data_IF_181241406381
#
_entry.id   IF_181241406381
#
_cell.length_a   1.000
_cell.length_b   1.000
_cell.length_c   1.000
_cell.angle_alpha   90.00
_cell.angle_beta   90.00
_cell.angle_gamma   90.00
#
_symmetry.space_group_name_H-M   'P 1'
#
loop_
_entity.id
_entity.type
_entity.pdbx_description
1 polymer ?
2 non-polymer ?
3 water ?
#
# COMPACT_ATOMS: atom_id res chain seq x y z
N UNK A 2 15.85 14.57 20.57
CA UNK A 2 16.37 14.18 19.27
C UNK A 2 16.77 15.39 18.44
N UNK A 3 17.64 15.16 17.46
CA UNK A 3 18.10 16.22 16.55
C UNK A 3 17.13 16.37 15.38
N UNK A 4 16.19 15.44 15.27
CA UNK A 4 15.22 15.44 14.18
C UNK A 4 14.23 16.59 14.22
N UNK A 5 13.78 17.04 13.04
CA UNK A 5 12.78 18.11 12.96
C UNK A 5 11.49 17.63 13.60
N UNK A 6 10.65 18.58 14.04
CA UNK A 6 9.38 18.25 14.67
C UNK A 6 8.54 17.29 13.80
N UNK A 7 8.18 17.73 12.60
CA UNK A 7 7.36 16.95 11.65
C UNK A 7 7.82 15.50 11.52
N UNK A 8 9.14 15.30 11.43
CA UNK A 8 9.70 13.95 11.32
C UNK A 8 9.47 13.19 12.62
N UNK A 9 9.66 13.89 13.74
CA UNK A 9 9.46 13.27 15.04
C UNK A 9 8.01 12.81 15.18
N UNK A 10 7.08 13.61 14.67
CA UNK A 10 5.66 13.26 14.70
C UNK A 10 5.34 12.13 13.73
N UNK A 11 6.08 12.07 12.62
CA UNK A 11 5.90 11.02 11.64
C UNK A 11 6.31 9.70 12.25
N UNK A 12 7.43 9.73 12.97
CA UNK A 12 7.98 8.56 13.63
C UNK A 12 6.99 7.98 14.65
N UNK A 13 6.44 8.86 15.47
CA UNK A 13 5.49 8.43 16.50
C UNK A 13 4.26 7.82 15.85
N UNK A 14 3.81 8.45 14.77
CA UNK A 14 2.63 8.02 14.03
C UNK A 14 2.72 6.57 13.54
N UNK A 15 3.81 6.21 12.88
CA UNK A 15 3.95 4.88 12.31
C UNK A 15 4.32 3.76 13.28
N UNK A 16 4.88 4.14 14.44
CA UNK A 16 5.27 3.17 15.45
C UNK A 16 4.25 3.17 16.60
N UNK A 17 3.06 3.69 16.31
CA UNK A 17 2.00 3.76 17.30
C UNK A 17 1.49 2.35 17.62
N UNK A 18 1.65 1.93 18.87
CA UNK A 18 1.22 0.61 19.31
C UNK A 18 -0.30 0.49 19.39
N UNK A 19 -0.95 1.57 19.83
CA UNK A 19 -2.40 1.57 19.96
C UNK A 19 -3.06 1.44 18.59
N UNK A 20 -2.40 1.98 17.58
CA UNK A 20 -2.92 1.92 16.21
C UNK A 20 -2.92 0.49 15.71
N UNK A 21 -1.94 -0.29 16.17
CA UNK A 21 -1.83 -1.69 15.79
C UNK A 21 -3.00 -2.48 16.38
N UNK A 22 -3.21 -2.34 17.68
CA UNK A 22 -4.31 -3.02 18.37
C UNK A 22 -5.67 -2.58 17.82
N UNK A 23 -5.78 -1.31 17.45
CA UNK A 23 -7.02 -0.79 16.88
C UNK A 23 -7.32 -1.48 15.55
N UNK A 24 -6.27 -1.69 14.75
CA UNK A 24 -6.41 -2.36 13.46
C UNK A 24 -6.91 -3.79 13.64
N UNK A 25 -6.39 -4.47 14.66
CA UNK A 25 -6.78 -5.85 14.95
C UNK A 25 -8.26 -5.92 15.33
N UNK A 26 -8.59 -5.29 16.46
CA UNK A 26 -9.95 -5.24 16.98
C UNK A 26 -10.93 -4.90 15.86
N UNK A 27 -10.51 -3.98 14.98
CA UNK A 27 -11.34 -3.58 13.85
C UNK A 27 -11.68 -4.83 13.03
N UNK A 28 -10.75 -5.78 13.03
CA UNK A 28 -10.88 -7.03 12.26
C UNK A 28 -11.64 -8.10 13.02
N UNK A 29 -12.07 -7.79 14.24
CA UNK A 29 -12.80 -8.73 15.09
C UNK A 29 -11.83 -9.71 15.74
N UNK A 30 -10.55 -9.38 15.73
CA UNK A 30 -9.52 -10.24 16.33
C UNK A 30 -9.55 -10.18 17.85
N UNK A 31 -9.51 -11.34 18.49
CA UNK A 31 -9.49 -11.40 19.94
C UNK A 31 -8.07 -11.15 20.45
N UNK A 32 -7.84 -9.96 20.98
CA UNK A 32 -6.53 -9.58 21.49
C UNK A 32 -6.10 -10.38 22.72
N UNK A 33 -7.08 -10.99 23.39
CA UNK A 33 -6.79 -11.81 24.56
C UNK A 33 -6.17 -13.13 24.11
N UNK A 34 -6.69 -13.68 23.01
CA UNK A 34 -6.19 -14.93 22.45
C UNK A 34 -4.97 -14.67 21.56
N UNK A 35 -5.08 -13.63 20.75
CA UNK A 35 -4.02 -13.27 19.81
C UNK A 35 -3.49 -11.85 20.05
N UNK A 36 -2.70 -11.67 21.11
CA UNK A 36 -2.13 -10.34 21.40
C UNK A 36 -1.05 -9.96 20.38
N UNK A 37 -0.63 -8.70 20.40
CA UNK A 37 0.38 -8.21 19.47
C UNK A 37 1.66 -9.04 19.52
N UNK A 38 2.19 -9.26 20.72
CA UNK A 38 3.42 -10.01 20.89
C UNK A 38 3.33 -11.45 20.44
N UNK A 39 2.12 -11.91 20.15
CA UNK A 39 1.90 -13.29 19.73
C UNK A 39 1.84 -13.46 18.20
N UNK A 40 1.75 -12.33 17.49
CA UNK A 40 1.70 -12.39 16.03
C UNK A 40 2.95 -13.05 15.48
N UNK A 41 2.76 -13.98 14.54
CA UNK A 41 3.87 -14.73 13.96
C UNK A 41 3.84 -14.75 12.44
N UNK A 42 5.00 -14.64 11.82
CA UNK A 42 5.11 -14.65 10.36
C UNK A 42 4.71 -16.01 9.81
N UNK A 43 5.20 -17.06 10.45
CA UNK A 43 4.90 -18.43 10.03
C UNK A 43 3.40 -18.68 10.07
N UNK A 44 2.75 -18.19 11.12
CA UNK A 44 1.32 -18.37 11.30
C UNK A 44 0.52 -17.62 10.23
N UNK A 45 1.05 -16.50 9.77
CA UNK A 45 0.40 -15.74 8.72
C UNK A 45 0.57 -16.45 7.37
N UNK A 46 1.76 -17.01 7.14
CA UNK A 46 2.02 -17.77 5.92
C UNK A 46 1.04 -18.93 5.83
N UNK A 47 0.93 -19.66 6.94
CA UNK A 47 0.00 -20.80 7.04
C UNK A 47 -1.44 -20.35 6.81
N UNK A 48 -1.78 -19.16 7.31
CA UNK A 48 -3.11 -18.58 7.13
C UNK A 48 -3.33 -18.27 5.64
N UNK A 49 -2.29 -17.79 4.99
CA UNK A 49 -2.38 -17.47 3.57
C UNK A 49 -2.71 -18.74 2.80
N UNK A 50 -2.03 -19.83 3.16
CA UNK A 50 -2.23 -21.12 2.52
C UNK A 50 -3.66 -21.61 2.63
N UNK A 51 -4.24 -21.48 3.82
CA UNK A 51 -5.62 -21.89 4.03
C UNK A 51 -6.52 -21.10 3.10
N UNK A 52 -6.26 -19.80 3.01
CA UNK A 52 -7.03 -18.91 2.15
C UNK A 52 -6.99 -19.37 0.69
N UNK A 53 -5.80 -19.75 0.23
CA UNK A 53 -5.66 -20.22 -1.15
C UNK A 53 -6.45 -21.50 -1.39
N UNK A 54 -6.43 -22.42 -0.42
CA UNK A 54 -7.16 -23.66 -0.52
C UNK A 54 -8.67 -23.40 -0.61
N UNK A 55 -9.13 -22.36 0.09
CA UNK A 55 -10.53 -21.97 0.05
C UNK A 55 -10.89 -21.48 -1.35
N UNK A 56 -10.01 -20.66 -1.92
CA UNK A 56 -10.22 -20.14 -3.27
C UNK A 56 -10.42 -21.31 -4.21
N UNK A 57 -9.55 -22.31 -4.09
CA UNK A 57 -9.63 -23.49 -4.94
C UNK A 57 -10.95 -24.25 -4.72
N UNK A 58 -11.32 -24.41 -3.45
CA UNK A 58 -12.56 -25.09 -3.09
C UNK A 58 -13.77 -24.34 -3.64
N UNK A 59 -13.65 -23.01 -3.68
CA UNK A 59 -14.72 -22.16 -4.17
C UNK A 59 -14.83 -22.25 -5.70
N UNK A 60 -13.68 -22.26 -6.37
CA UNK A 60 -13.66 -22.33 -7.83
C UNK A 60 -14.10 -23.68 -8.37
N UNK A 61 -13.81 -24.74 -7.63
CA UNK A 61 -14.17 -26.09 -8.05
C UNK A 61 -15.63 -26.37 -7.72
N UNK A 62 -16.09 -25.82 -6.61
CA UNK A 62 -17.45 -26.05 -6.16
C UNK A 62 -17.47 -27.22 -5.17
N UNK A 63 -16.50 -27.22 -4.26
CA UNK A 63 -16.38 -28.25 -3.25
C UNK A 63 -17.72 -28.56 -2.58
N UNK A 64 -18.01 -29.85 -2.43
CA UNK A 64 -19.27 -30.30 -1.85
C UNK A 64 -19.44 -29.86 -0.40
N UNK A 65 -19.19 -28.58 -0.13
CA UNK A 65 -19.34 -28.03 1.22
C UNK A 65 -18.69 -28.92 2.27
N UNK A 66 -18.95 -28.65 3.54
CA UNK A 66 -18.35 -29.44 4.62
C UNK A 66 -16.83 -29.26 4.57
N UNK A 67 -16.26 -29.41 3.38
CA UNK A 67 -14.84 -29.21 3.17
C UNK A 67 -14.58 -27.71 3.30
N UNK A 68 -15.53 -26.92 2.82
CA UNK A 68 -15.45 -25.47 2.92
C UNK A 68 -15.60 -25.08 4.39
N UNK A 69 -16.31 -25.92 5.14
CA UNK A 69 -16.54 -25.69 6.56
C UNK A 69 -15.29 -26.00 7.37
N UNK A 70 -14.58 -27.06 6.98
CA UNK A 70 -13.34 -27.42 7.68
C UNK A 70 -12.28 -26.36 7.37
N UNK A 71 -12.23 -25.90 6.12
CA UNK A 71 -11.29 -24.85 5.72
C UNK A 71 -11.55 -23.61 6.57
N UNK A 72 -12.82 -23.20 6.62
CA UNK A 72 -13.22 -22.03 7.40
C UNK A 72 -12.86 -22.17 8.88
N UNK A 73 -13.16 -23.33 9.45
CA UNK A 73 -12.83 -23.60 10.85
C UNK A 73 -11.31 -23.53 11.04
N UNK A 74 -10.57 -24.05 10.07
CA UNK A 74 -9.11 -24.05 10.14
C UNK A 74 -8.53 -22.64 10.17
N UNK A 75 -9.11 -21.74 9.38
CA UNK A 75 -8.65 -20.37 9.31
C UNK A 75 -8.91 -19.60 10.62
N UNK A 76 -10.10 -19.79 11.20
CA UNK A 76 -10.47 -19.11 12.43
C UNK A 76 -9.77 -19.73 13.64
N UNK A 77 -9.28 -20.95 13.48
CA UNK A 77 -8.56 -21.60 14.56
C UNK A 77 -7.17 -21.00 14.58
N UNK A 78 -6.64 -20.72 13.38
CA UNK A 78 -5.33 -20.10 13.26
C UNK A 78 -5.39 -18.65 13.71
N UNK A 79 -6.27 -17.87 13.10
CA UNK A 79 -6.45 -16.46 13.46
C UNK A 79 -7.76 -16.29 14.24
N UNK A 80 -7.68 -16.39 15.58
CA UNK A 80 -8.74 -16.31 16.57
C UNK A 80 -9.51 -14.99 16.59
N UNK A 81 -10.74 -15.03 16.09
CA UNK A 81 -11.60 -13.85 16.07
C UNK A 81 -12.64 -13.99 17.17
N UNK A 82 -13.19 -12.86 17.61
CA UNK A 82 -14.24 -12.86 18.62
C UNK A 82 -15.50 -12.29 17.98
N UNK A 83 -16.50 -13.14 17.78
CA UNK A 83 -17.73 -12.73 17.13
C UNK A 83 -18.90 -12.60 18.10
N UNK A 84 -18.86 -13.40 19.16
CA UNK A 84 -19.92 -13.39 20.17
C UNK A 84 -20.84 -14.57 19.94
N UNK A 85 -21.67 -14.48 18.90
CA UNK A 85 -22.59 -15.56 18.57
C UNK A 85 -22.91 -15.57 17.07
N UNK A 86 -23.76 -16.51 16.67
CA UNK A 86 -24.13 -16.68 15.28
C UNK A 86 -23.01 -17.36 14.50
N UNK A 87 -21.84 -17.46 15.14
CA UNK A 87 -20.68 -18.10 14.53
C UNK A 87 -20.01 -17.23 13.48
N UNK A 88 -18.71 -17.45 13.25
CA UNK A 88 -17.91 -16.70 12.27
C UNK A 88 -18.45 -16.91 10.87
N UNK A 89 -18.24 -15.91 9.99
CA UNK A 89 -18.71 -16.06 8.61
C UNK A 89 -18.02 -17.22 7.91
N UNK A 90 -18.72 -17.82 6.95
CA UNK A 90 -18.19 -18.94 6.19
C UNK A 90 -17.46 -18.43 4.96
N UNK A 91 -16.16 -18.72 4.89
CA UNK A 91 -15.36 -18.30 3.74
C UNK A 91 -15.75 -19.18 2.56
N UNK A 92 -16.81 -18.80 1.86
CA UNK A 92 -17.32 -19.59 0.75
C UNK A 92 -17.49 -18.80 -0.55
N UNK A 93 -16.68 -17.77 -0.72
CA UNK A 93 -16.72 -16.97 -1.94
C UNK A 93 -15.50 -16.08 -2.10
N UNK A 94 -15.23 -15.67 -3.34
CA UNK A 94 -14.09 -14.83 -3.65
C UNK A 94 -14.06 -13.59 -2.79
N UNK A 95 -15.23 -12.99 -2.59
CA UNK A 95 -15.32 -11.78 -1.77
C UNK A 95 -14.81 -12.01 -0.35
N UNK A 96 -15.13 -13.18 0.21
CA UNK A 96 -14.70 -13.51 1.56
C UNK A 96 -13.18 -13.60 1.68
N UNK A 97 -12.56 -14.39 0.81
CA UNK A 97 -11.12 -14.56 0.84
C UNK A 97 -10.36 -13.26 0.62
N UNK A 98 -10.88 -12.42 -0.28
CA UNK A 98 -10.26 -11.12 -0.56
C UNK A 98 -10.15 -10.30 0.72
N UNK A 99 -11.24 -10.25 1.47
CA UNK A 99 -11.26 -9.49 2.72
C UNK A 99 -10.27 -10.06 3.73
N UNK A 100 -10.31 -11.37 3.92
CA UNK A 100 -9.42 -12.03 4.87
C UNK A 100 -7.95 -11.88 4.47
N UNK A 101 -7.69 -11.94 3.16
CA UNK A 101 -6.32 -11.80 2.66
C UNK A 101 -5.84 -10.38 2.93
N UNK A 102 -6.76 -9.43 2.75
CA UNK A 102 -6.45 -8.02 2.97
C UNK A 102 -6.00 -7.84 4.41
N UNK A 103 -6.66 -8.56 5.31
CA UNK A 103 -6.33 -8.48 6.73
C UNK A 103 -4.97 -9.11 7.02
N UNK A 104 -4.67 -10.22 6.34
CA UNK A 104 -3.38 -10.90 6.54
C UNK A 104 -2.20 -10.03 6.11
N UNK A 105 -2.34 -9.33 4.97
CA UNK A 105 -1.27 -8.43 4.52
C UNK A 105 -0.99 -7.40 5.63
N UNK A 106 -2.06 -6.81 6.16
CA UNK A 106 -1.92 -5.80 7.21
C UNK A 106 -1.31 -6.35 8.50
N UNK A 107 -1.82 -7.48 8.97
CA UNK A 107 -1.29 -8.12 10.17
C UNK A 107 0.20 -8.38 10.00
N UNK A 108 0.59 -8.74 8.79
CA UNK A 108 1.98 -9.03 8.46
C UNK A 108 2.87 -7.79 8.69
N UNK A 109 2.38 -6.64 8.25
CA UNK A 109 3.12 -5.40 8.40
C UNK A 109 3.09 -4.91 9.83
N UNK A 110 2.00 -5.20 10.55
CA UNK A 110 1.90 -4.82 11.95
C UNK A 110 2.89 -5.65 12.75
N UNK A 111 3.03 -6.92 12.38
CA UNK A 111 3.98 -7.80 13.03
C UNK A 111 5.40 -7.32 12.76
N UNK A 112 5.66 -6.90 11.52
CA UNK A 112 6.98 -6.37 11.15
C UNK A 112 7.29 -5.13 11.97
N UNK A 113 6.31 -4.25 12.09
CA UNK A 113 6.47 -3.01 12.86
C UNK A 113 6.71 -3.30 14.34
N UNK A 114 6.01 -4.29 14.87
CA UNK A 114 6.16 -4.65 16.28
C UNK A 114 7.52 -5.24 16.61
N UNK A 115 7.96 -6.21 15.80
CA UNK A 115 9.24 -6.85 16.02
C UNK A 115 10.40 -5.89 15.80
N UNK A 116 10.19 -4.92 14.92
CA UNK A 116 11.20 -3.91 14.63
C UNK A 116 11.29 -2.97 15.84
N UNK A 117 10.12 -2.60 16.36
CA UNK A 117 10.02 -1.67 17.48
C UNK A 117 10.41 -2.31 18.81
N UNK A 118 10.60 -3.63 18.81
CA UNK A 118 10.98 -4.34 20.03
C UNK A 118 12.45 -4.76 19.99
N UNK A 119 12.97 -4.99 18.80
CA UNK A 119 14.36 -5.38 18.62
C UNK A 119 15.27 -4.20 18.93
N UNK A 120 16.56 -4.49 19.13
CA UNK A 120 17.53 -3.46 19.44
C UNK A 120 17.65 -3.18 20.93
N UNK A 121 18.35 -2.11 21.27
CA UNK A 121 18.55 -1.74 22.67
C UNK A 121 17.51 -0.74 23.16
N UNK A 122 16.50 -1.25 23.86
CA UNK A 122 15.43 -0.42 24.41
C UNK A 122 15.96 0.42 25.57
N UNK A 123 17.22 0.83 25.47
CA UNK A 123 17.87 1.62 26.52
C UNK A 123 17.63 3.12 26.38
N UNK A 124 17.69 3.83 27.50
CA UNK A 124 17.46 5.26 27.54
C UNK A 124 18.71 6.11 27.32
N UNK A 125 19.75 5.51 26.73
CA UNK A 125 20.99 6.25 26.44
C UNK A 125 20.63 7.29 25.38
N UNK A 126 19.95 6.83 24.34
CA UNK A 126 19.50 7.68 23.25
C UNK A 126 17.98 7.80 23.34
N UNK A 127 17.45 8.89 22.80
CA UNK A 127 16.01 9.13 22.82
C UNK A 127 15.30 8.15 21.89
N UNK A 128 14.19 7.56 22.35
CA UNK A 128 13.37 6.57 21.62
C UNK A 128 13.07 6.97 20.19
N UNK A 129 12.79 8.26 19.98
CA UNK A 129 12.48 8.75 18.64
C UNK A 129 13.63 8.52 17.68
N UNK A 130 14.83 8.92 18.08
CA UNK A 130 16.01 8.77 17.24
C UNK A 130 16.36 7.29 17.08
N UNK A 131 16.07 6.50 18.09
CA UNK A 131 16.37 5.07 18.04
C UNK A 131 15.44 4.39 17.02
N UNK A 132 14.15 4.68 17.11
CA UNK A 132 13.17 4.11 16.18
C UNK A 132 13.37 4.65 14.77
N UNK A 133 13.90 5.86 14.66
CA UNK A 133 14.14 6.47 13.36
C UNK A 133 15.17 5.67 12.58
N UNK A 134 16.12 5.09 13.31
CA UNK A 134 17.20 4.30 12.70
C UNK A 134 16.68 2.97 12.18
N UNK A 135 15.78 2.36 12.93
CA UNK A 135 15.23 1.07 12.56
C UNK A 135 14.58 1.12 11.18
N UNK A 136 14.14 2.31 10.78
CA UNK A 136 13.50 2.48 9.48
C UNK A 136 14.52 2.35 8.36
N UNK A 137 15.79 2.58 8.69
CA UNK A 137 16.87 2.49 7.72
C UNK A 137 16.56 3.40 6.53
N UNK A 138 15.91 4.53 6.80
CA UNK A 138 15.52 5.48 5.76
C UNK A 138 15.91 6.90 6.15
N UNK A 139 16.48 7.64 5.21
CA UNK A 139 16.80 9.05 5.44
C UNK A 139 15.55 9.88 5.13
N UNK A 140 15.07 10.62 6.13
CA UNK A 140 13.88 11.44 5.98
C UNK A 140 14.16 12.91 6.23
N UNK A 141 13.83 13.74 5.24
CA UNK A 141 14.02 15.18 5.34
C UNK A 141 12.70 15.90 5.05
N UNK A 142 12.50 17.05 5.67
CA UNK A 142 11.30 17.85 5.47
C UNK A 142 11.45 18.64 4.18
N UNK A 143 10.38 18.76 3.41
CA UNK A 143 10.40 19.57 2.20
C UNK A 143 9.65 20.84 2.57
N UNK A 144 10.30 21.98 2.42
CA UNK A 144 9.70 23.27 2.77
C UNK A 144 8.45 23.60 1.96
N UNK A 145 7.45 24.15 2.63
CA UNK A 145 6.20 24.53 1.99
C UNK A 145 6.40 25.36 0.71
N UNK A 146 7.19 26.42 0.83
CA UNK A 146 7.44 27.33 -0.29
C UNK A 146 8.59 26.93 -1.20
N UNK A 147 8.64 25.67 -1.59
CA UNK A 147 9.68 25.19 -2.50
C UNK A 147 9.02 24.68 -3.78
N UNK A 148 9.77 24.64 -4.88
CA UNK A 148 9.24 24.18 -6.14
C UNK A 148 8.76 22.75 -6.00
N UNK A 149 9.46 21.98 -5.17
CA UNK A 149 9.10 20.59 -4.90
C UNK A 149 7.69 20.55 -4.34
N UNK A 150 7.49 21.27 -3.24
CA UNK A 150 6.21 21.34 -2.57
C UNK A 150 5.13 21.83 -3.52
N UNK A 151 5.45 22.85 -4.29
CA UNK A 151 4.50 23.42 -5.23
C UNK A 151 4.03 22.40 -6.27
N UNK A 152 4.98 21.66 -6.83
CA UNK A 152 4.70 20.62 -7.82
C UNK A 152 3.82 19.53 -7.21
N UNK A 153 4.26 19.02 -6.06
CA UNK A 153 3.53 17.97 -5.36
C UNK A 153 2.11 18.41 -5.03
N UNK A 154 1.97 19.58 -4.43
CA UNK A 154 0.66 20.10 -4.06
C UNK A 154 -0.28 20.19 -5.25
N UNK A 155 0.25 20.61 -6.40
CA UNK A 155 -0.54 20.73 -7.62
C UNK A 155 -0.99 19.36 -8.12
N UNK A 156 -0.09 18.38 -8.00
CA UNK A 156 -0.35 17.00 -8.38
C UNK A 156 -1.53 16.48 -7.54
N UNK A 157 -1.54 16.86 -6.27
CA UNK A 157 -2.59 16.46 -5.35
C UNK A 157 -3.91 17.15 -5.67
N UNK A 158 -3.82 18.43 -6.03
CA UNK A 158 -5.00 19.24 -6.35
C UNK A 158 -5.64 18.78 -7.66
N UNK A 159 -4.84 18.78 -8.72
CA UNK A 159 -5.32 18.40 -10.05
C UNK A 159 -5.90 16.99 -10.14
N UNK A 160 -5.20 16.02 -9.56
CA UNK A 160 -5.62 14.62 -9.61
C UNK A 160 -6.73 14.24 -8.62
N UNK A 161 -7.18 15.22 -7.82
CA UNK A 161 -8.28 15.01 -6.89
C UNK A 161 -9.53 15.50 -7.62
N UNK A 162 -10.58 14.67 -7.66
CA UNK A 162 -11.78 15.00 -8.40
C UNK A 162 -13.00 15.50 -7.61
N UNK A 163 -14.15 14.88 -7.91
CA UNK A 163 -15.42 15.24 -7.28
C UNK A 163 -16.35 14.03 -7.16
N UNK A 164 -16.37 13.20 -8.20
CA UNK A 164 -17.21 11.99 -8.18
C UNK A 164 -16.63 11.02 -7.15
N UNK A 165 -15.51 11.46 -6.57
CA UNK A 165 -14.79 10.74 -5.53
C UNK A 165 -14.52 11.80 -4.47
N UNK A 166 -15.47 12.73 -4.35
CA UNK A 166 -15.37 13.83 -3.42
C UNK A 166 -16.22 13.64 -2.17
N UNK A 167 -15.88 12.61 -1.41
CA UNK A 167 -16.52 12.35 -0.14
C UNK A 167 -15.68 13.16 0.86
N UNK A 168 -14.55 13.65 0.35
CA UNK A 168 -13.60 14.40 1.15
C UNK A 168 -12.75 15.32 0.28
N UNK A 169 -12.02 16.21 0.94
CA UNK A 169 -11.07 17.09 0.28
C UNK A 169 -9.73 16.73 0.93
N UNK A 170 -8.64 17.06 0.26
CA UNK A 170 -7.32 16.70 0.74
C UNK A 170 -6.51 17.91 1.14
N UNK A 171 -5.84 17.81 2.29
CA UNK A 171 -4.97 18.88 2.78
C UNK A 171 -3.60 18.28 3.05
N UNK A 172 -2.57 18.81 2.38
CA UNK A 172 -1.21 18.34 2.57
C UNK A 172 -0.58 19.03 3.79
N UNK A 173 -0.37 18.26 4.86
CA UNK A 173 0.18 18.80 6.10
C UNK A 173 1.70 18.83 6.13
N UNK A 174 2.33 17.81 5.57
CA UNK A 174 3.78 17.73 5.53
C UNK A 174 4.25 16.88 4.36
N UNK A 175 5.38 17.27 3.77
CA UNK A 175 5.99 16.55 2.67
C UNK A 175 7.39 16.14 3.11
N UNK A 176 7.73 14.89 2.88
CA UNK A 176 9.05 14.41 3.24
C UNK A 176 9.74 13.83 2.02
N UNK A 177 11.03 14.11 1.89
CA UNK A 177 11.84 13.51 0.84
C UNK A 177 12.43 12.29 1.52
N UNK A 178 12.35 11.14 0.87
CA UNK A 178 12.83 9.90 1.47
C UNK A 178 13.85 9.14 0.62
N UNK A 179 14.77 8.48 1.30
CA UNK A 179 15.81 7.69 0.64
C UNK A 179 16.12 6.47 1.48
N UNK A 180 15.55 5.34 1.11
CA UNK A 180 15.77 4.09 1.83
C UNK A 180 17.22 3.65 1.65
N UNK A 181 17.91 3.34 2.74
CA UNK A 181 19.29 2.88 2.65
C UNK A 181 19.29 1.60 1.84
N UNK A 182 19.89 1.67 0.65
CA UNK A 182 19.95 0.54 -0.27
C UNK A 182 19.29 0.93 -1.58
N UNK A 183 17.97 1.03 -1.57
CA UNK A 183 17.22 1.43 -2.76
C UNK A 183 17.79 2.74 -3.33
N UNK A 184 18.69 2.59 -4.29
CA UNK A 184 19.36 3.74 -4.93
C UNK A 184 20.41 3.17 -5.91
N UNK A 185 20.93 2.00 -5.55
CA UNK A 185 21.89 1.28 -6.38
C UNK A 185 21.11 0.14 -6.99
N UNK A 186 20.02 -0.21 -6.32
CA UNK A 186 19.12 -1.27 -6.75
C UNK A 186 18.32 -0.79 -7.96
N UNK A 187 18.00 0.50 -7.96
CA UNK A 187 17.20 1.13 -9.02
C UNK A 187 18.02 1.68 -10.19
N UNK A 188 19.29 1.99 -9.92
CA UNK A 188 20.19 2.55 -10.93
C UNK A 188 20.10 1.86 -12.30
N UNK A 189 20.19 0.53 -12.31
CA UNK A 189 20.14 -0.21 -13.59
C UNK A 189 18.80 -0.02 -14.31
N UNK A 190 17.70 -0.15 -13.58
CA UNK A 190 16.38 0.00 -14.16
C UNK A 190 16.15 1.42 -14.67
N UNK A 191 17.11 2.29 -14.40
CA UNK A 191 17.05 3.67 -14.86
C UNK A 191 17.23 3.66 -16.38
N UNK A 192 18.04 2.72 -16.86
CA UNK A 192 18.28 2.56 -18.30
C UNK A 192 17.01 1.98 -18.94
N UNK A 193 15.87 2.36 -18.35
CA UNK A 193 14.55 1.95 -18.80
C UNK A 193 13.79 3.24 -18.97
N UNK A 194 13.39 3.57 -20.20
CA UNK A 194 12.66 4.80 -20.45
C UNK A 194 11.33 4.76 -19.71
N UNK A 195 10.45 5.70 -20.04
CA UNK A 195 9.13 5.76 -19.41
C UNK A 195 9.18 5.69 -17.89
N UNK A 196 9.88 6.65 -17.28
CA UNK A 196 9.95 6.72 -15.82
C UNK A 196 8.91 7.72 -15.35
N UNK A 197 8.11 7.33 -14.37
CA UNK A 197 7.05 8.22 -13.88
C UNK A 197 6.99 8.33 -12.37
N UNK A 198 6.52 9.49 -11.90
CA UNK A 198 6.34 9.73 -10.48
C UNK A 198 4.90 9.42 -10.17
N UNK A 199 4.67 8.24 -9.58
CA UNK A 199 3.32 7.78 -9.29
C UNK A 199 2.98 7.67 -7.82
N UNK A 200 1.67 7.58 -7.55
CA UNK A 200 1.16 7.49 -6.20
C UNK A 200 1.06 6.05 -5.69
N UNK A 201 1.26 5.90 -4.38
CA UNK A 201 1.04 4.61 -3.72
C UNK A 201 0.52 4.87 -2.31
N UNK A 202 -0.73 4.50 -2.07
CA UNK A 202 -1.35 4.68 -0.78
C UNK A 202 -1.41 3.37 -0.03
N UNK A 203 -1.42 3.45 1.29
CA UNK A 203 -1.49 2.27 2.15
C UNK A 203 -1.90 2.72 3.54
N UNK A 204 -2.29 1.77 4.39
CA UNK A 204 -2.66 2.08 5.76
C UNK A 204 -1.45 2.60 6.49
N UNK A 205 -1.67 3.43 7.50
CA UNK A 205 -0.59 4.00 8.29
C UNK A 205 0.20 2.89 8.97
N UNK A 206 -0.52 1.88 9.45
CA UNK A 206 0.07 0.73 10.13
C UNK A 206 1.07 -0.08 9.27
N UNK A 207 1.03 0.09 7.96
CA UNK A 207 1.95 -0.63 7.07
C UNK A 207 3.25 0.14 6.79
N UNK A 208 3.34 1.38 7.26
CA UNK A 208 4.50 2.22 6.94
C UNK A 208 5.87 1.88 7.53
N UNK A 209 5.91 1.28 8.71
CA UNK A 209 7.17 0.87 9.29
C UNK A 209 7.77 -0.20 8.39
N UNK A 210 6.93 -1.15 7.98
CA UNK A 210 7.36 -2.22 7.10
C UNK A 210 7.75 -1.74 5.72
N UNK A 211 7.01 -0.76 5.21
CA UNK A 211 7.28 -0.21 3.88
C UNK A 211 8.61 0.53 3.82
N UNK A 212 8.81 1.47 4.74
CA UNK A 212 10.05 2.23 4.78
C UNK A 212 11.21 1.34 5.16
N UNK A 213 10.95 0.39 6.04
CA UNK A 213 11.99 -0.53 6.49
C UNK A 213 12.33 -1.59 5.45
N UNK A 214 11.32 -2.19 4.82
CA UNK A 214 11.55 -3.23 3.82
C UNK A 214 11.26 -2.87 2.37
N UNK A 215 10.67 -1.70 2.15
CA UNK A 215 10.31 -1.27 0.80
C UNK A 215 9.00 -1.88 0.35
N UNK A 216 8.49 -1.40 -0.77
CA UNK A 216 7.24 -1.95 -1.30
C UNK A 216 7.51 -3.39 -1.74
N UNK A 217 6.62 -4.31 -1.36
CA UNK A 217 6.83 -5.72 -1.66
C UNK A 217 5.73 -6.35 -2.52
N UNK A 218 6.04 -7.52 -3.06
CA UNK A 218 5.10 -8.29 -3.87
C UNK A 218 4.61 -9.47 -3.03
N UNK A 219 3.28 -9.66 -3.00
CA UNK A 219 2.68 -10.75 -2.24
C UNK A 219 3.40 -12.08 -2.47
N UNK A 220 3.49 -12.92 -1.42
CA UNK A 220 4.18 -14.21 -1.55
C UNK A 220 3.31 -15.24 -2.27
N UNK A 221 3.91 -16.34 -2.72
CA UNK A 221 3.33 -17.47 -3.45
C UNK A 221 2.13 -18.12 -2.77
N UNK A 222 2.18 -18.25 -1.45
CA UNK A 222 1.08 -18.86 -0.69
C UNK A 222 -0.17 -18.00 -0.70
N UNK A 223 0.01 -16.69 -0.91
CA UNK A 223 -1.10 -15.75 -0.91
C UNK A 223 -2.08 -16.05 -2.05
N UNK A 224 -3.38 -16.02 -1.76
CA UNK A 224 -4.24 -16.27 -2.93
C UNK A 224 -4.10 -15.11 -3.90
N UNK A 225 -4.47 -15.32 -5.15
CA UNK A 225 -4.34 -14.27 -6.16
C UNK A 225 -5.61 -13.47 -6.43
N UNK A 226 -6.70 -13.89 -5.78
CA UNK A 226 -7.96 -13.17 -5.92
C UNK A 226 -7.75 -11.77 -5.35
N UNK A 227 -8.24 -10.75 -6.05
CA UNK A 227 -8.09 -9.39 -5.58
C UNK A 227 -7.00 -8.62 -6.29
N UNK A 228 -6.17 -9.31 -7.06
CA UNK A 228 -5.11 -8.66 -7.82
C UNK A 228 -5.52 -8.72 -9.29
N UNK A 229 -6.08 -7.63 -9.79
CA UNK A 229 -6.55 -7.57 -11.18
C UNK A 229 -5.50 -7.95 -12.21
N UNK A 230 -4.23 -7.63 -11.94
CA UNK A 230 -3.16 -7.92 -12.88
C UNK A 230 -2.03 -8.74 -12.27
N UNK A 231 -2.37 -9.61 -11.31
CA UNK A 231 -1.38 -10.46 -10.66
C UNK A 231 -0.63 -9.77 -9.53
N UNK A 232 0.17 -10.56 -8.82
CA UNK A 232 0.95 -10.06 -7.70
C UNK A 232 2.09 -9.16 -8.15
N UNK A 233 1.95 -7.86 -7.88
CA UNK A 233 2.98 -6.91 -8.24
C UNK A 233 2.90 -5.68 -7.36
N UNK A 234 3.45 -4.57 -7.84
CA UNK A 234 3.38 -3.32 -7.12
C UNK A 234 2.48 -2.40 -7.92
N UNK A 235 1.41 -1.93 -7.29
CA UNK A 235 0.42 -1.10 -7.95
C UNK A 235 0.62 0.38 -7.67
N UNK A 236 0.39 1.19 -8.70
CA UNK A 236 0.51 2.65 -8.58
C UNK A 236 -0.62 3.32 -9.36
N UNK A 237 -0.87 4.58 -9.04
CA UNK A 237 -1.88 5.38 -9.72
C UNK A 237 -1.26 6.72 -10.11
N UNK A 238 -1.89 7.43 -11.04
CA UNK A 238 -1.40 8.74 -11.46
C UNK A 238 -2.41 9.79 -11.06
N UNK A 239 -3.37 9.38 -10.24
CA UNK A 239 -4.40 10.25 -9.70
C UNK A 239 -4.56 9.92 -8.21
N UNK A 240 -4.16 10.87 -7.38
CA UNK A 240 -4.20 10.71 -5.93
C UNK A 240 -5.53 10.16 -5.40
N UNK A 241 -6.60 10.33 -6.16
CA UNK A 241 -7.91 9.84 -5.75
C UNK A 241 -7.96 8.31 -5.69
N UNK A 242 -7.27 7.68 -6.64
CA UNK A 242 -7.23 6.22 -6.67
C UNK A 242 -6.45 5.67 -5.50
N UNK A 243 -5.29 6.27 -5.24
CA UNK A 243 -4.39 5.85 -4.17
C UNK A 243 -4.95 6.17 -2.78
N UNK A 244 -5.41 7.40 -2.60
CA UNK A 244 -5.95 7.84 -1.32
C UNK A 244 -6.98 6.88 -0.73
N UNK A 245 -7.64 6.11 -1.58
CA UNK A 245 -8.64 5.15 -1.11
C UNK A 245 -8.01 4.01 -0.32
N UNK A 246 -6.69 3.85 -0.43
CA UNK A 246 -6.02 2.75 0.27
C UNK A 246 -5.40 3.17 1.59
N UNK A 247 -5.60 4.42 1.98
CA UNK A 247 -5.06 4.93 3.23
C UNK A 247 -6.00 4.59 4.37
N UNK A 248 -7.21 4.17 4.01
CA UNK A 248 -8.24 3.82 4.98
C UNK A 248 -8.35 4.77 6.15
N UNK A 249 -8.70 6.02 5.85
CA UNK A 249 -8.89 7.04 6.87
C UNK A 249 -10.39 7.21 7.08
N UNK A 250 -10.75 7.95 8.12
CA UNK A 250 -12.15 8.18 8.43
C UNK A 250 -12.28 9.41 9.30
N UNK A 251 -13.53 9.86 9.52
CA UNK A 251 -13.77 11.01 10.36
C UNK A 251 -13.09 10.85 11.71
N UNK A 252 -12.91 9.60 12.14
CA UNK A 252 -12.25 9.26 13.39
C UNK A 252 -10.77 9.59 13.32
N UNK A 253 -10.11 9.04 12.31
CA UNK A 253 -8.71 9.35 12.06
C UNK A 253 -8.65 9.81 10.62
N UNK A 254 -8.70 11.14 10.41
CA UNK A 254 -8.74 11.75 9.08
C UNK A 254 -7.38 11.94 8.43
N UNK A 255 -6.31 11.54 9.12
CA UNK A 255 -4.98 11.69 8.55
C UNK A 255 -4.39 10.38 8.03
N UNK A 256 -3.77 10.45 6.86
CA UNK A 256 -3.18 9.29 6.22
C UNK A 256 -1.81 9.58 5.63
N UNK A 257 -1.15 8.51 5.18
CA UNK A 257 0.17 8.63 4.58
C UNK A 257 0.09 8.11 3.16
N UNK A 258 0.82 8.76 2.26
CA UNK A 258 0.82 8.37 0.86
C UNK A 258 2.20 8.54 0.28
N UNK A 259 2.59 7.62 -0.59
CA UNK A 259 3.91 7.70 -1.20
C UNK A 259 3.88 8.23 -2.61
N UNK A 260 5.02 8.73 -3.03
CA UNK A 260 5.24 9.17 -4.40
C UNK A 260 6.54 8.47 -4.75
N UNK A 261 6.47 7.59 -5.73
CA UNK A 261 7.64 6.85 -6.12
C UNK A 261 7.91 7.00 -7.60
N UNK A 262 9.17 6.93 -7.97
CA UNK A 262 9.54 6.98 -9.37
C UNK A 262 9.66 5.53 -9.79
N UNK A 263 8.86 5.13 -10.77
CA UNK A 263 8.89 3.76 -11.23
C UNK A 263 9.34 3.70 -12.68
N UNK A 264 10.36 2.89 -12.94
CA UNK A 264 10.88 2.72 -14.28
C UNK A 264 9.97 1.72 -14.98
N UNK A 265 8.96 2.25 -15.67
CA UNK A 265 7.95 1.42 -16.33
C UNK A 265 8.40 0.64 -17.56
N UNK A 266 9.26 1.24 -18.38
CA UNK A 266 9.69 0.61 -19.62
C UNK A 266 8.53 0.65 -20.58
N UNK A 267 8.43 -0.35 -21.46
CA UNK A 267 7.32 -0.40 -22.40
C UNK A 267 6.12 -1.03 -21.69
N UNK A 268 4.98 -0.35 -21.75
CA UNK A 268 3.79 -0.81 -21.04
C UNK A 268 2.82 -1.69 -21.85
N UNK A 269 2.45 -2.81 -21.24
CA UNK A 269 1.48 -3.73 -21.81
C UNK A 269 0.15 -3.18 -21.33
N UNK A 270 -0.65 -2.64 -22.28
CA UNK A 270 -1.91 -2.02 -21.92
C UNK A 270 -3.15 -2.90 -22.00
N UNK A 271 -3.96 -2.86 -20.95
CA UNK A 271 -5.16 -3.68 -20.84
C UNK A 271 -6.32 -2.90 -20.22
N UNK A 272 -7.55 -3.27 -20.59
CA UNK A 272 -8.72 -2.61 -20.04
C UNK A 272 -9.49 -3.46 -19.03
N UNK A 273 -9.15 -4.74 -18.92
CA UNK A 273 -9.80 -5.64 -17.97
C UNK A 273 -8.78 -6.51 -17.23
N UNK A 274 -9.18 -7.00 -16.07
CA UNK A 274 -8.32 -7.85 -15.25
C UNK A 274 -7.75 -9.03 -16.01
N UNK A 275 -6.49 -9.35 -15.73
CA UNK A 275 -5.81 -10.47 -16.36
C UNK A 275 -4.61 -10.79 -15.49
N UNK A 276 -4.51 -12.03 -15.07
CA UNK A 276 -3.40 -12.45 -14.22
C UNK A 276 -2.16 -12.70 -15.06
N UNK A 277 -1.41 -11.62 -15.30
CA UNK A 277 -0.20 -11.67 -16.11
C UNK A 277 0.92 -12.46 -15.47
N UNK A 278 1.78 -11.74 -14.75
CA UNK A 278 2.97 -12.28 -14.09
C UNK A 278 4.12 -12.32 -15.09
N UNK A 279 3.90 -13.00 -16.22
CA UNK A 279 4.88 -13.10 -17.29
C UNK A 279 4.55 -12.13 -18.41
N UNK A 280 5.21 -10.97 -18.39
CA UNK A 280 4.98 -9.93 -19.38
C UNK A 280 5.38 -10.36 -20.77
N UNK A 281 4.73 -9.80 -21.80
CA UNK A 281 5.12 -10.14 -23.17
C UNK A 281 6.52 -9.60 -23.45
N UNK A 282 7.22 -10.21 -24.39
CA UNK A 282 8.57 -9.76 -24.74
C UNK A 282 8.60 -8.27 -25.09
N UNK A 283 9.54 -7.56 -24.48
CA UNK A 283 9.71 -6.14 -24.72
C UNK A 283 9.00 -5.28 -23.70
N UNK A 284 8.00 -5.85 -23.04
CA UNK A 284 7.23 -5.11 -22.04
C UNK A 284 7.85 -5.28 -20.66
N UNK A 285 7.83 -4.21 -19.87
CA UNK A 285 8.41 -4.24 -18.52
C UNK A 285 7.44 -3.71 -17.47
N UNK A 286 6.17 -3.64 -17.84
CA UNK A 286 5.15 -3.17 -16.92
C UNK A 286 3.79 -3.29 -17.56
N UNK A 287 2.75 -3.24 -16.72
CA UNK A 287 1.38 -3.29 -17.19
C UNK A 287 0.69 -1.98 -16.87
N UNK A 288 -0.15 -1.53 -17.79
CA UNK A 288 -0.95 -0.34 -17.54
C UNK A 288 -2.42 -0.66 -17.71
N UNK A 289 -3.19 -0.49 -16.64
CA UNK A 289 -4.63 -0.72 -16.68
C UNK A 289 -5.28 0.59 -17.10
N UNK A 290 -5.96 0.57 -18.24
CA UNK A 290 -6.60 1.78 -18.77
C UNK A 290 -7.92 2.12 -18.09
N UNK A 291 -8.00 3.31 -17.51
CA UNK A 291 -9.20 3.76 -16.83
C UNK A 291 -10.00 4.76 -17.66
N UNK A 292 -11.18 5.12 -17.16
CA UNK A 292 -12.06 6.07 -17.84
C UNK A 292 -11.57 7.50 -17.66
N UNK A 293 -10.91 7.75 -16.53
CA UNK A 293 -10.39 9.08 -16.21
C UNK A 293 -8.88 9.08 -16.34
N UNK A 294 -8.33 10.21 -16.75
CA UNK A 294 -6.88 10.34 -16.90
C UNK A 294 -6.40 11.76 -16.70
N UNK A 295 -5.16 11.94 -16.25
CA UNK A 295 -4.78 13.34 -16.12
C UNK A 295 -4.47 13.91 -17.49
N UNK A 296 -4.89 15.17 -17.71
CA UNK A 296 -4.66 15.84 -18.99
C UNK A 296 -3.22 15.68 -19.47
N UNK A 297 -3.04 15.00 -20.61
CA UNK A 297 -1.70 14.75 -21.16
C UNK A 297 -0.95 16.04 -21.47
N UNK A 298 -1.66 17.08 -21.89
CA UNK A 298 -1.03 18.35 -22.23
C UNK A 298 -0.35 19.00 -21.02
N UNK A 299 -0.92 18.80 -19.84
CA UNK A 299 -0.38 19.39 -18.62
C UNK A 299 0.80 18.63 -18.01
N UNK A 300 1.15 17.49 -18.59
CA UNK A 300 2.26 16.70 -18.08
C UNK A 300 3.53 17.55 -17.98
N UNK A 301 4.32 17.31 -16.93
CA UNK A 301 5.56 18.04 -16.69
C UNK A 301 6.72 17.05 -16.56
N UNK A 302 7.94 17.56 -16.45
CA UNK A 302 9.10 16.68 -16.34
C UNK A 302 10.06 16.93 -15.18
N UNK A 303 11.15 16.17 -15.17
CA UNK A 303 12.18 16.26 -14.14
C UNK A 303 13.17 15.10 -14.30
N UNK A 304 14.32 15.40 -14.88
CA UNK A 304 15.36 14.40 -15.09
C UNK A 304 14.83 13.12 -15.71
N UNK A 305 14.00 13.25 -16.74
CA UNK A 305 13.43 12.11 -17.41
C UNK A 305 12.24 11.51 -16.68
N UNK A 306 11.84 12.13 -15.58
CA UNK A 306 10.69 11.65 -14.82
C UNK A 306 9.41 12.42 -15.15
N UNK A 307 8.44 11.71 -15.69
CA UNK A 307 7.17 12.31 -16.05
C UNK A 307 6.28 12.48 -14.82
N UNK A 308 5.71 13.68 -14.66
CA UNK A 308 4.80 13.97 -13.57
C UNK A 308 3.46 14.39 -14.17
N UNK A 309 2.53 13.43 -14.29
CA UNK A 309 1.21 13.65 -14.87
C UNK A 309 0.28 14.39 -13.93
N UNK A 310 0.55 15.66 -13.68
CA UNK A 310 -0.28 16.44 -12.76
C UNK A 310 -1.42 17.18 -13.44
N UNK A 311 -1.68 16.86 -14.70
CA UNK A 311 -2.77 17.48 -15.43
C UNK A 311 -4.09 17.14 -14.77
N UNK A 312 -5.08 18.02 -14.90
CA UNK A 312 -6.39 17.77 -14.32
C UNK A 312 -7.05 16.58 -14.99
N UNK A 313 -7.82 15.83 -14.21
CA UNK A 313 -8.51 14.65 -14.69
C UNK A 313 -9.50 14.92 -15.80
N UNK A 314 -9.42 14.14 -16.86
CA UNK A 314 -10.31 14.27 -18.00
C UNK A 314 -10.72 12.87 -18.44
N UNK A 315 -11.70 12.81 -19.34
CA UNK A 315 -12.16 11.54 -19.86
C UNK A 315 -11.10 11.05 -20.85
N UNK A 316 -10.72 9.79 -20.73
CA UNK A 316 -9.72 9.22 -21.62
C UNK A 316 -10.35 8.77 -22.93
N UNK A 317 -9.52 8.29 -23.85
CA UNK A 317 -10.03 7.80 -25.12
C UNK A 317 -11.09 6.75 -24.92
N UNK A 318 -10.72 5.64 -24.30
CA UNK A 318 -11.62 4.51 -24.09
C UNK A 318 -12.41 4.58 -22.79
N UNK A 319 -13.66 4.12 -22.85
CA UNK A 319 -14.52 4.07 -21.68
C UNK A 319 -15.07 2.65 -21.55
N UNK A 320 -14.68 1.81 -22.50
CA UNK A 320 -15.06 0.40 -22.58
C UNK A 320 -14.21 -0.39 -21.59
N UNK A 321 -13.76 0.29 -20.55
CA UNK A 321 -12.92 -0.33 -19.55
C UNK A 321 -13.67 -0.54 -18.25
N UNK A 322 -13.18 -1.48 -17.44
CA UNK A 322 -13.77 -1.78 -16.16
C UNK A 322 -13.03 -1.00 -15.09
N UNK A 323 -12.29 0.03 -15.51
CA UNK A 323 -11.50 0.82 -14.58
C UNK A 323 -11.86 2.31 -14.63
N UNK A 324 -12.05 2.90 -13.46
CA UNK A 324 -12.36 4.32 -13.40
C UNK A 324 -11.07 5.13 -13.55
N UNK A 325 -9.97 4.55 -13.07
CA UNK A 325 -8.66 5.18 -13.12
C UNK A 325 -7.62 4.26 -13.70
N UNK A 326 -6.47 4.83 -14.06
CA UNK A 326 -5.35 4.07 -14.58
C UNK A 326 -4.60 3.46 -13.41
N UNK A 327 -3.94 2.34 -13.66
CA UNK A 327 -3.07 1.75 -12.67
C UNK A 327 -1.86 1.19 -13.38
N UNK A 328 -0.71 1.25 -12.72
CA UNK A 328 0.53 0.78 -13.30
C UNK A 328 1.09 -0.31 -12.40
N UNK A 329 1.45 -1.44 -13.00
CA UNK A 329 1.95 -2.56 -12.23
C UNK A 329 3.34 -2.99 -12.67
N UNK A 330 4.24 -3.13 -11.70
CA UNK A 330 5.59 -3.61 -11.99
C UNK A 330 5.80 -4.89 -11.20
N UNK A 331 6.56 -5.82 -11.77
CA UNK A 331 6.77 -7.12 -11.14
C UNK A 331 8.17 -7.33 -10.57
N UNK A 332 8.92 -6.24 -10.46
CA UNK A 332 10.26 -6.26 -9.91
C UNK A 332 10.38 -5.12 -8.90
N UNK A 333 10.61 -5.47 -7.64
CA UNK A 333 10.75 -4.46 -6.60
C UNK A 333 11.79 -3.40 -6.97
N UNK A 334 12.81 -3.79 -7.72
CA UNK A 334 13.88 -2.88 -8.10
C UNK A 334 13.49 -1.80 -9.10
N UNK A 335 12.31 -1.90 -9.67
CA UNK A 335 11.85 -0.91 -10.64
C UNK A 335 11.24 0.28 -9.90
N UNK A 336 11.31 0.25 -8.57
CA UNK A 336 10.71 1.29 -7.73
C UNK A 336 11.70 2.08 -6.87
N UNK A 337 11.55 3.40 -6.90
CA UNK A 337 12.41 4.30 -6.12
C UNK A 337 11.55 5.29 -5.31
N UNK A 338 11.22 4.90 -4.08
CA UNK A 338 10.42 5.75 -3.21
C UNK A 338 11.12 7.09 -3.02
N UNK A 339 10.43 8.17 -3.39
CA UNK A 339 11.02 9.49 -3.34
C UNK A 339 10.40 10.44 -2.32
N UNK A 340 9.09 10.36 -2.15
CA UNK A 340 8.40 11.24 -1.21
C UNK A 340 7.31 10.54 -0.42
N UNK A 341 7.07 11.07 0.77
CA UNK A 341 6.03 10.60 1.67
C UNK A 341 5.24 11.82 2.09
N UNK A 342 3.92 11.73 2.00
CA UNK A 342 3.06 12.86 2.35
C UNK A 342 2.19 12.52 3.53
N UNK A 343 2.02 13.49 4.43
CA UNK A 343 1.10 13.35 5.54
C UNK A 343 -0.12 14.16 5.09
N UNK A 344 -1.24 13.48 4.94
CA UNK A 344 -2.43 14.14 4.44
C UNK A 344 -3.58 14.13 5.41
N UNK A 345 -4.36 15.20 5.40
CA UNK A 345 -5.55 15.27 6.21
C UNK A 345 -6.74 15.16 5.27
N UNK A 346 -7.63 14.23 5.57
CA UNK A 346 -8.84 14.02 4.77
C UNK A 346 -9.97 14.79 5.44
N UNK A 347 -10.60 15.69 4.70
CA UNK A 347 -11.71 16.47 5.23
C UNK A 347 -12.99 15.98 4.57
N UNK A 348 -13.73 15.12 5.27
CA UNK A 348 -14.97 14.57 4.71
C UNK A 348 -16.14 15.56 4.70
N UNK A 349 -17.03 15.37 3.72
CA UNK A 349 -18.20 16.23 3.56
C UNK A 349 -19.45 15.51 4.07
X LIG B 1 -4.28 -4.39 -6.64
X LIG B 1 -3.63 1.77 -7.64
X LIG B 1 -4.40 -3.29 -3.20
X LIG B 1 -3.02 2.24 -6.50
X LIG B 1 -4.61 -4.50 -2.57
X LIG B 1 -4.15 0.50 -7.73
X LIG B 1 -4.61 -5.59 -4.69
X LIG B 1 -4.28 -3.21 -4.57
X LIG B 1 -2.88 1.44 -5.39
X LIG B 1 -4.72 -5.66 -3.32
X LIG B 1 -3.40 0.16 -5.48
X LIG B 1 -4.03 -0.29 -6.61
X LIG B 1 -4.39 -4.38 -5.31
X LIG B 1 -4.08 -1.94 -5.22
X LIG B 1 -2.24 1.96 -4.19
X LIG B 1 -6.76 -8.49 -1.96
X LIG B 1 -5.98 -8.80 -0.70
X LIG B 1 -6.46 -7.09 -2.42
X LIG B 1 -4.51 -8.55 -0.91
X LIG B 1 -4.98 -6.97 -2.69
X LIG B 1 -3.45 -0.88 -4.60
X LIG B 1 -4.45 -1.59 -6.43
X LIG B 1 -4.33 -7.16 -1.37
X LIG B 1 -2.13 1.04 -3.18
X LIG B 1 -1.87 3.13 -4.16
#
# INVERSE_FOLDING_TARGET
KSKLPKPVQDLIKMIFDVESMKKAMVEYEIDLQKMPLGKLSKRQIQAAYSILSEVQQAVSQGSSDSQILDLSNRFYTLIPHDFGMKKPPLLNNADSVQAKAEMLDNLLDIEVAYSLLRGGSDDSSKDPIDVNYEKLKTDIKVVDRDSEEAEIIRKYVKNTHATTHNAYDLEVIDIFKIEREGECQRYKPFKQLHNRRLLWHGSRTTNFAGILSQGLRIAPPEAPVTGYMFGKGIYFADMVSKSANYCHTSQGDPIGLILLGEVALGNMYELKHASHISKLPKGKHSVKGLGKTTPDPSANISLDGVDVPLGTGISSGVNDTSLLYNEYIVYDIAQVNLKYLLKLKFNFKT
A92 F C1 C2 C3 C4 C5 C6 C7 C8 C9 C10 C11 C12 C13 C14 C15 C16 C17 C18 C19 N20 N21 N22 N23 O24
#
